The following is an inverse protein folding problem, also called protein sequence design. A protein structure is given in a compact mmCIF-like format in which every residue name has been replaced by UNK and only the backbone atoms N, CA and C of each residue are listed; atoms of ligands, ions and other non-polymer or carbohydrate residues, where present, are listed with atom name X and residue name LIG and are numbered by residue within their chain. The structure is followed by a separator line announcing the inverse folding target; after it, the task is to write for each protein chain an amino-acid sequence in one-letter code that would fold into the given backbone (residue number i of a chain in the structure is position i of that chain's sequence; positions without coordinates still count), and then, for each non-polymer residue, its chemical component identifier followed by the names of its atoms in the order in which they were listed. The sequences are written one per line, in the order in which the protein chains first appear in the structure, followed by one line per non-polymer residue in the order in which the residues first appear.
data_IF_995663996157
#
_entry.id   IF_995663996157
#
_cell.length_a   1.000
_cell.length_b   1.000
_cell.length_c   1.000
_cell.angle_alpha   90.00
_cell.angle_beta   90.00
_cell.angle_gamma   90.00
#
_symmetry.space_group_name_H-M   'P 1'
#
loop_
_entity.id
_entity.type
_entity.pdbx_description
1 polymer ?
#
# COMPACT_ATOMS: atom_id res chain seq x y z
N UNK A 1 -10.30 13.54 16.23
CA UNK A 1 -9.66 13.40 15.06
C UNK A 1 -9.15 11.63 15.38
N UNK A 2 -9.99 10.31 15.19
CA UNK A 2 -9.68 9.09 15.00
C UNK A 2 -8.64 8.68 14.23
N UNK A 3 -7.58 9.04 14.74
CA UNK A 3 -6.54 8.29 13.63
C UNK A 3 -6.45 6.78 13.94
N UNK A 4 -6.77 5.75 12.75
CA UNK A 4 -6.45 4.14 13.44
C UNK A 4 -7.22 3.34 13.27
N UNK A 5 -8.31 3.51 12.50
CA UNK A 5 -9.16 2.03 12.63
C UNK A 5 -8.90 1.17 12.18
N UNK A 6 -7.53 0.44 12.20
CA UNK A 6 -6.75 -0.84 12.35
C UNK A 6 -7.19 -1.18 13.14
N UNK A 7 -7.68 -2.80 13.59
CA UNK A 7 -7.92 -3.64 14.52
C UNK A 7 -7.03 -4.13 15.17
N UNK A 8 -6.58 -4.60 16.11
CA UNK A 8 -5.47 -5.04 17.26
C UNK A 8 -5.56 -6.22 17.65
N UNK A 9 -5.04 -7.32 17.26
CA UNK A 9 -5.29 -8.67 17.99
C UNK A 9 -3.89 -9.04 18.75
N UNK A 10 -3.63 -8.86 20.12
CA UNK A 10 -2.24 -9.25 20.50
C UNK A 10 -1.71 -7.70 20.22
N UNK A 11 -0.28 -8.16 19.79
CA UNK A 11 0.81 -7.40 18.79
C UNK A 11 0.26 -6.75 17.91
N UNK A 12 -0.51 -7.57 16.75
CA UNK A 12 -0.67 -7.63 15.41
C UNK A 12 -1.34 -6.68 15.30
N UNK A 13 -1.75 -5.86 14.20
CA UNK A 13 -2.35 -4.37 13.71
C UNK A 13 -2.66 -5.18 12.47
N UNK A 14 -3.71 -4.70 11.71
CA UNK A 14 -4.15 -4.94 10.33
C UNK A 14 -4.74 -3.54 9.93
N UNK A 15 -4.40 -3.37 8.49
CA UNK A 15 -4.90 -2.33 7.24
C UNK A 15 -6.00 -3.61 6.52
N UNK A 16 -7.30 -2.91 5.86
CA UNK A 16 -8.00 -3.01 4.78
C UNK A 16 -8.01 -1.60 4.37
N UNK A 17 -7.24 -1.61 3.35
CA UNK A 17 -7.66 -0.45 2.45
C UNK A 17 -8.43 -0.65 0.85
N UNK A 18 -9.27 -0.44 0.28
CA UNK A 18 -10.23 -0.32 -0.86
C UNK A 18 -10.18 0.62 -1.33
N UNK A 19 -9.63 0.91 -2.84
CA UNK A 19 -9.74 2.11 -3.38
C UNK A 19 -10.20 2.44 -4.78
N UNK A 20 -10.61 3.23 -5.03
CA UNK A 20 -11.51 2.94 -6.92
C UNK A 20 -10.28 2.99 -7.72
N UNK A 21 -10.22 2.68 -8.87
CA UNK A 21 -9.28 3.01 -9.94
C UNK A 21 -10.01 3.95 -10.53
N UNK A 22 -9.23 5.15 -10.96
CA UNK A 22 -9.44 5.80 -12.11
C UNK A 22 -10.09 5.60 -13.02
N UNK A 23 -10.83 6.32 -13.52
CA UNK A 23 -11.92 6.37 -15.00
C UNK A 23 -11.00 6.42 -16.04
N UNK A 24 -11.50 5.52 -16.58
CA UNK A 24 -10.21 6.03 -18.39
C UNK A 24 -9.25 5.30 -18.19
N UNK A 25 -7.64 5.76 -18.85
CA UNK A 25 -6.59 5.15 -19.06
C UNK A 25 -5.62 6.24 -18.64
N UNK A 26 -4.58 5.73 -18.35
CA UNK A 26 -3.29 6.90 -18.77
C UNK A 26 -2.82 7.82 -20.03
N UNK A 27 -2.57 9.24 -19.16
CA UNK A 27 -2.37 9.77 -20.74
C UNK A 27 -1.14 8.87 -21.86
N UNK A 28 -1.00 9.03 -23.02
CA UNK A 28 -0.54 8.44 -24.12
C UNK A 28 -0.42 6.86 -24.08
N UNK A 29 -1.11 6.07 -23.18
CA UNK A 29 -1.43 4.18 -23.19
C UNK A 29 -2.77 4.92 -23.71
N UNK A 30 -3.28 4.72 -25.14
CA UNK A 30 -4.26 4.30 -25.68
C UNK A 30 -4.51 2.71 -25.57
N UNK A 31 -6.30 2.93 -25.14
CA UNK A 31 -6.32 0.93 -24.89
C UNK A 31 -6.01 0.36 -23.94
N UNK A 32 -5.57 0.78 -22.52
CA UNK A 32 -5.00 0.94 -21.20
C UNK A 32 -5.75 1.78 -20.22
N UNK A 33 -6.52 0.83 -19.36
CA UNK A 33 -7.01 1.22 -18.66
C UNK A 33 -5.97 1.17 -17.41
N UNK A 34 -6.63 2.16 -16.45
CA UNK A 34 -5.75 2.53 -15.00
C UNK A 34 -5.62 1.49 -13.76
N UNK A 35 -6.60 0.69 -14.29
CA UNK A 35 -6.85 -1.12 -13.54
C UNK A 35 -5.88 -1.93 -14.61
N UNK A 36 -5.87 -1.76 -15.48
CA UNK A 36 -4.58 -2.82 -16.52
C UNK A 36 -3.19 -2.35 -15.88
N UNK A 37 -2.80 -0.75 -16.12
CA UNK A 37 -1.89 -0.64 -15.53
C UNK A 37 -0.97 -0.88 -14.38
N UNK A 38 -2.05 -0.96 -13.15
CA UNK A 38 -2.10 -1.54 -11.88
C UNK A 38 -1.52 -3.02 -11.96
N UNK A 39 -2.68 -3.93 -12.75
CA UNK A 39 -1.78 -5.16 -13.11
C UNK A 39 -0.69 -5.62 -13.30
N UNK A 40 -0.31 -4.68 -14.85
CA UNK A 40 1.33 -4.85 -15.11
C UNK A 40 2.33 -4.48 -14.05
N UNK A 41 1.94 -3.63 -13.41
CA UNK A 41 3.52 -3.35 -12.25
C UNK A 41 2.82 -4.30 -11.31
N UNK A 42 1.73 -5.33 -10.95
CA UNK A 42 1.79 -5.77 -9.65
C UNK A 42 2.05 -7.44 -10.18
N UNK A 43 2.14 -7.83 -11.23
CA UNK A 43 2.40 -8.91 -11.72
C UNK A 43 4.15 -8.44 -12.02
N UNK A 44 4.48 -7.56 -12.48
CA UNK A 44 5.66 -7.68 -12.93
C UNK A 44 6.61 -7.56 -11.31
N UNK A 45 6.16 -7.07 -10.85
CA UNK A 45 6.40 -7.18 -8.93
C UNK A 45 6.77 -8.84 -8.46
N UNK A 46 5.35 -9.44 -8.85
CA UNK A 46 5.60 -10.71 -8.50
C UNK A 46 6.49 -11.94 -9.43
N UNK A 47 6.76 -11.34 -10.45
CA UNK A 47 7.54 -12.29 -11.37
C UNK A 47 9.03 -11.82 -10.84
N UNK A 48 9.46 -10.60 -10.57
CA UNK A 48 10.90 -10.33 -9.64
C UNK A 48 10.91 -10.96 -8.76
N UNK A 49 9.74 -10.96 -8.04
CA UNK A 49 9.97 -12.17 -6.27
C UNK A 49 9.82 -13.26 -7.07
N UNK A 50 9.55 -14.00 -7.76
CA UNK A 50 9.59 -15.50 -8.49
C UNK A 50 10.98 -15.77 -8.79
N UNK A 51 11.67 -14.45 -9.42
CA UNK A 51 12.80 -15.06 -9.80
C UNK A 51 14.31 -14.78 -8.81
N UNK A 52 13.57 -14.75 -7.59
CA UNK A 52 14.78 -14.34 -6.60
C UNK A 52 15.33 -12.69 -6.20
N UNK A 53 14.59 -11.70 -6.97
CA UNK A 53 14.99 -10.49 -6.83
C UNK A 53 13.79 -9.85 -5.45
N UNK A 54 14.83 -9.57 -4.42
CA UNK A 54 14.34 -9.31 -3.05
C UNK A 54 13.61 -7.62 -3.31
N UNK A 55 11.98 -8.08 -2.88
CA UNK A 55 11.49 -6.68 -3.18
C UNK A 55 11.56 -5.80 -2.13
N UNK A 56 12.12 -4.24 -2.12
CA UNK A 56 11.95 -3.24 -1.06
C UNK A 56 11.34 -3.48 0.09
N UNK A 57 9.89 -3.93 -0.05
CA UNK A 57 9.15 -4.49 0.39
C UNK A 57 9.75 -5.40 2.07
N UNK A 58 10.49 -6.35 1.50
CA UNK A 58 11.00 -7.54 2.09
C UNK A 58 11.84 -7.02 3.54
N UNK A 59 12.34 -5.35 2.94
CA UNK A 59 13.54 -4.52 4.37
C UNK A 59 12.03 -3.94 5.43
N UNK A 60 11.33 -4.49 5.40
CA UNK A 60 9.98 -4.24 6.56
C UNK A 60 10.10 -5.21 7.73
N UNK A 61 10.89 -5.14 8.63
CA UNK A 61 10.41 -6.40 9.77
C UNK A 61 9.75 -6.47 10.41
N UNK A 62 8.48 -5.51 10.38
CA UNK A 62 7.02 -5.76 11.03
C UNK A 62 5.90 -6.48 10.29
N UNK A 63 6.26 -7.00 8.69
CA UNK A 63 4.94 -7.32 8.22
C UNK A 63 4.64 -9.00 8.12
N UNK A 64 3.79 -9.10 8.76
CA UNK A 64 3.70 -10.27 8.80
C UNK A 64 2.59 -10.83 7.38
N UNK A 65 2.18 -10.01 6.34
CA UNK A 65 1.55 -10.80 5.36
C UNK A 65 1.39 -8.79 4.85
N UNK A 66 1.26 -9.04 3.37
CA UNK A 66 0.66 -8.25 2.79
C UNK A 66 -0.08 -8.18 1.14
N UNK A 67 -1.13 -7.82 0.94
CA UNK A 67 -1.55 -8.41 -0.25
C UNK A 67 -2.43 -7.39 -1.14
N UNK A 68 -2.14 -7.53 -2.58
CA UNK A 68 -2.86 -6.60 -3.24
C UNK A 68 -3.57 -7.75 -4.18
N UNK A 69 -4.90 -7.06 -4.61
CA UNK A 69 -5.70 -7.90 -5.85
C UNK A 69 -6.55 -6.46 -6.28
N UNK A 70 -7.03 -7.12 -7.44
CA UNK A 70 -8.04 -5.84 -8.14
C UNK A 70 -9.21 -6.73 -8.21
N UNK A 71 -10.09 -5.83 -7.56
CA UNK A 71 -11.87 -6.80 -7.27
C UNK A 71 -13.12 -5.87 -7.80
N UNK A 72 -14.19 -6.70 -7.77
CA UNK A 72 -14.84 -5.93 -8.06
C UNK A 72 -15.22 -5.56 -9.73
N UNK A 73 -14.64 -6.79 -10.66
CA UNK A 73 -14.47 -6.26 -11.87
C UNK A 73 -13.55 -5.51 -12.64
N UNK A 74 -12.24 -5.68 -11.80
CA UNK A 74 -11.09 -4.71 -12.10
C UNK A 74 -11.44 -2.49 -11.61
N UNK A 75 -12.74 -3.05 -10.70
CA UNK A 75 -13.23 -1.16 -10.82
C UNK A 75 -12.64 -0.69 -9.26
N UNK A 76 -11.47 -1.73 -8.34
CA UNK A 76 -11.62 -1.75 -7.13
C UNK A 76 -10.02 -2.09 -6.86
N UNK A 77 -8.86 -1.37 -6.33
CA UNK A 77 -7.65 -1.78 -5.60
C UNK A 77 -7.97 -2.31 -3.93
N UNK A 78 -7.89 -3.18 -3.75
CA UNK A 78 -7.94 -4.03 -2.37
C UNK A 78 -6.51 -4.47 -1.79
N UNK A 79 -6.14 -3.72 -1.04
CA UNK A 79 -5.03 -3.91 -0.20
C UNK A 79 -5.16 -4.05 1.25
N UNK A 80 -4.69 -5.52 1.50
CA UNK A 80 -4.75 -6.16 2.72
C UNK A 80 -3.59 -5.98 3.23
N UNK A 81 -2.65 -5.59 4.75
CA UNK A 81 -1.98 -6.09 5.66
C UNK A 81 -1.58 -6.37 6.83
N UNK A 82 -1.06 -7.31 7.50
CA UNK A 82 -0.90 -7.28 9.12
C UNK A 82 0.24 -6.98 9.36
N UNK A 83 0.47 -6.38 10.30
CA UNK A 83 1.82 -5.42 11.01
C UNK A 83 2.24 -5.71 12.48
N UNK A 84 3.14 -5.64 12.80
CA UNK A 84 3.77 -5.43 13.98
C UNK A 84 3.78 -3.90 15.20
N UNK A 85 3.15 -3.11 15.69
CA UNK A 85 3.82 -1.60 16.13
C UNK A 85 2.32 -0.84 15.64
N UNK A 86 2.49 0.70 15.64
CA UNK A 86 1.50 0.89 15.68
C UNK A 86 1.35 1.42 14.09
N UNK A 87 -0.16 2.22 13.85
CA UNK A 87 -0.03 2.26 12.30
C UNK A 87 0.68 3.90 11.92
N UNK A 88 0.81 4.58 12.62
CA UNK A 88 1.88 5.88 12.12
C UNK A 88 3.29 5.25 11.83
N UNK A 89 4.05 4.86 12.93
CA UNK A 89 5.00 3.95 12.56
C UNK A 89 5.60 2.96 11.52
N UNK A 90 4.33 2.49 11.06
CA UNK A 90 3.98 1.47 10.26
C UNK A 90 4.13 2.16 8.40
N UNK A 91 3.06 3.06 8.50
CA UNK A 91 3.21 3.90 7.54
C UNK A 91 4.57 5.37 7.00
N UNK A 92 5.32 5.63 8.41
CA UNK A 92 6.27 6.29 8.04
C UNK A 92 7.63 5.32 7.52
N UNK A 93 7.08 3.80 7.76
CA UNK A 93 8.31 2.93 7.61
C UNK A 93 8.22 2.99 5.56
N UNK A 94 6.60 3.01 5.23
CA UNK A 94 6.26 2.79 4.01
C UNK A 94 6.87 4.26 2.95
N UNK A 95 6.55 5.62 3.54
CA UNK A 95 6.98 6.80 3.17
C UNK A 95 8.45 6.68 3.13
N UNK A 96 9.65 6.42 4.13
CA UNK A 96 11.11 6.16 4.19
C UNK A 96 11.23 5.54 3.11
N UNK A 97 11.12 4.09 3.11
CA UNK A 97 11.57 2.99 2.55
C UNK A 97 11.35 2.83 1.01
N UNK A 98 10.34 3.06 0.56
CA UNK A 98 9.21 2.44 -0.75
C UNK A 98 8.18 3.61 -1.36
N UNK A 99 8.67 4.56 -1.26
CA UNK A 99 7.64 5.80 -1.54
C UNK A 99 7.40 5.29 -3.18
N UNK A 100 8.70 5.51 -4.15
CA UNK A 100 7.96 5.43 -5.49
C UNK A 100 7.33 3.86 -5.96
N UNK A 101 7.31 2.47 -5.07
CA UNK A 101 6.80 1.62 -5.41
C UNK A 101 5.19 1.91 -4.68
N UNK A 102 4.77 2.20 -3.91
CA UNK A 102 4.06 2.75 -3.71
C UNK A 102 3.00 3.91 -4.75
N UNK A 103 3.77 4.63 -5.15
CA UNK A 103 3.05 5.43 -5.80
C UNK A 103 3.17 4.46 -7.80
N UNK A 104 3.82 3.82 -7.77
CA UNK A 104 3.87 2.77 -8.94
C UNK A 104 1.95 2.03 -9.00
N UNK A 105 1.82 1.67 -7.76
CA UNK A 105 0.31 0.86 -7.64
C UNK A 105 -0.65 1.99 -7.27
N UNK A 106 -0.40 3.18 -6.39
CA UNK A 106 -1.52 3.66 -5.82
C UNK A 106 -1.84 5.20 -6.87
N UNK A 107 -1.03 5.21 -7.88
CA UNK A 107 -1.00 6.21 -8.86
C UNK A 107 -2.11 6.24 -9.86
N UNK A 108 -2.79 5.01 -10.21
CA UNK A 108 -3.88 4.45 -10.48
C UNK A 108 -5.08 4.59 -10.68
N UNK A 109 -5.19 5.12 -9.12
CA UNK A 109 -6.44 5.14 -8.04
C UNK A 109 -6.90 6.23 -7.87
N UNK A 110 -8.28 6.62 -7.10
CA UNK A 110 -8.95 8.00 -7.38
C UNK A 110 -8.24 8.49 -6.10
N UNK A 111 -7.98 9.78 -6.00
CA UNK A 111 -7.53 10.57 -5.16
C UNK A 111 -6.33 10.59 -4.41
N UNK A 112 -5.39 9.32 -4.72
CA UNK A 112 -4.23 9.61 -4.71
C UNK A 112 -3.51 10.61 -5.36
N UNK A 113 -2.44 11.59 -4.12
CA UNK A 113 -1.87 12.87 -4.92
C UNK A 113 -0.97 12.41 -5.58
N UNK A 114 -0.35 13.94 -6.80
CA UNK A 114 0.64 13.73 -7.95
C UNK A 114 1.63 14.15 -6.85
N UNK A 115 2.81 13.49 -7.89
CA UNK A 115 3.86 13.72 -7.63
C UNK A 115 4.08 15.52 -7.71
N UNK A 116 5.35 15.75 -7.12
CA UNK A 116 5.96 16.94 -7.07
C UNK A 116 7.10 17.52 -7.46
N UNK A 117 7.55 18.26 -7.97
CA UNK A 117 8.76 18.85 -8.56
C UNK A 117 9.30 19.93 -7.69
N UNK A 118 10.40 19.08 -6.97
CA UNK A 118 11.34 19.95 -5.78
C UNK A 118 12.12 21.25 -6.71
N UNK A 119 12.55 21.92 -5.70
CA UNK A 119 13.34 23.61 -6.18
C UNK A 119 14.50 23.10 -7.16
N UNK A 120 14.56 22.08 -7.18
CA UNK A 120 16.16 21.99 -7.87
C UNK A 120 15.63 20.71 -9.02
N UNK A 121 14.23 20.76 -9.67
CA UNK A 121 13.67 20.06 -10.59
C UNK A 121 13.69 18.72 -10.36
N UNK A 122 14.01 18.09 -9.23
CA UNK A 122 13.98 16.77 -9.06
C UNK A 122 12.12 16.85 -8.91
N UNK A 123 11.73 15.10 -8.87
CA UNK A 123 10.46 14.35 -8.90
C UNK A 123 10.70 14.02 -7.53
N UNK A 124 9.56 14.37 -6.85
CA UNK A 124 9.43 13.82 -5.40
C UNK A 124 8.07 13.48 -5.34
N UNK A 125 8.03 11.88 -5.30
CA UNK A 125 7.38 11.07 -5.02
C UNK A 125 6.02 11.41 -4.21
N UNK A 126 5.01 11.45 -4.25
CA UNK A 126 3.54 11.96 -3.48
C UNK A 126 3.81 11.12 -2.07
N UNK A 127 4.04 9.97 -2.73
CA UNK A 127 3.97 8.82 -1.22
C UNK A 127 5.20 9.23 0.02
N UNK A 128 6.55 10.28 -0.86
CA UNK A 128 7.41 10.30 0.27
C UNK A 128 6.66 11.70 1.32
N UNK A 129 5.82 12.40 0.94
CA UNK A 129 5.07 12.81 1.74
C UNK A 129 4.27 12.16 2.88
N UNK A 130 4.59 12.19 4.03
CA UNK A 130 3.67 11.70 5.09
C UNK A 130 2.02 11.91 5.21
N UNK A 131 2.44 13.62 5.28
CA UNK A 131 0.99 13.87 5.56
C UNK A 131 -0.16 13.81 4.53
N UNK A 132 0.59 13.47 3.25
CA UNK A 132 -0.53 13.05 1.62
C UNK A 132 -1.08 11.77 2.09
N UNK A 133 0.14 11.11 1.97
CA UNK A 133 -0.10 9.59 1.60
C UNK A 133 -1.04 9.06 2.96
N UNK A 134 -0.82 9.77 4.29
CA UNK A 134 -1.65 8.96 5.61
C UNK A 134 -2.68 9.41 4.87
N UNK A 135 -3.15 10.68 4.83
CA UNK A 135 -4.50 11.26 4.69
C UNK A 135 -5.36 10.22 3.59
N UNK A 136 -3.97 9.70 2.74
CA UNK A 136 -5.14 8.66 1.22
C UNK A 136 -4.94 7.43 1.90
N UNK A 137 -4.43 7.21 2.84
CA UNK A 137 -4.54 5.88 3.14
C UNK A 137 -5.52 6.10 4.17
N UNK A 138 -5.75 6.32 5.14
CA UNK A 138 -7.05 7.14 6.32
C UNK A 138 -8.02 7.06 5.24
N UNK A 139 -8.18 7.69 4.22
CA UNK A 139 -9.76 7.87 3.48
C UNK A 139 -10.45 7.22 3.04
N UNK A 140 -9.89 5.96 2.80
CA UNK A 140 -10.06 4.64 2.35
C UNK A 140 -9.84 3.54 3.03
N UNK A 141 -9.53 3.56 3.87
CA UNK A 141 -9.31 2.35 5.22
C UNK A 141 -10.52 1.96 5.19
N UNK A 142 -10.88 0.67 5.62
CA UNK A 142 -12.15 0.10 5.76
C UNK A 142 -11.57 -0.59 7.39
N UNK A 143 -12.56 -0.30 8.64
CA UNK A 143 -12.39 -1.25 9.53
C UNK A 143 -13.02 -2.19 9.51
N UNK A 144 -12.29 -3.44 9.71
CA UNK A 144 -12.64 -4.62 9.73
C UNK A 144 -13.67 -5.00 11.01
N UNK A 145 -15.28 -5.78 10.52
CA UNK A 145 -15.98 -6.11 11.75
C UNK A 145 -15.27 -6.83 12.78
N UNK A 146 -14.18 -7.96 12.25
CA UNK A 146 -13.62 -9.17 12.57
C UNK A 146 -12.41 -9.41 12.70
N UNK A 147 -11.07 -8.86 13.50
CA UNK A 147 -9.77 -9.14 13.21
C UNK A 147 -9.50 -10.84 14.19
N UNK A 148 -8.94 -11.59 14.32
CA UNK A 148 -8.34 -12.49 14.60
C UNK A 148 -6.95 -12.70 13.79
N UNK A 149 -5.60 -12.78 15.56
CA UNK A 149 -4.61 -13.25 14.86
C UNK A 149 -4.29 -14.68 15.85
N UNK A 150 -4.19 -15.77 15.93
CA UNK A 150 -4.05 -17.09 16.50
C UNK A 150 -2.53 -16.64 17.11
N UNK A 151 -1.49 -16.10 16.24
CA UNK A 151 -0.06 -15.69 17.11
C UNK A 151 -0.14 -14.63 17.89
N UNK A 152 -1.40 -13.83 17.72
CA UNK A 152 -1.05 -12.27 18.06
C UNK A 152 -0.50 -11.77 19.21
N UNK A 153 0.29 -12.34 19.94
CA UNK A 153 1.42 -12.07 20.92
C UNK A 153 2.73 -12.31 20.44
N UNK A 154 3.08 -13.18 19.30
CA UNK A 154 4.21 -13.05 18.95
C UNK A 154 4.14 -11.76 17.50
N UNK A 155 5.69 -11.51 17.47
CA UNK A 155 5.76 -10.34 16.83
C UNK A 155 6.71 -11.35 15.38
N UNK A 156 6.67 -10.78 14.29
CA UNK A 156 7.81 -11.19 13.08
C UNK A 156 8.43 -11.42 13.24
N UNK A 157 9.59 -11.25 14.81
CA UNK A 157 10.89 -11.34 14.83
C UNK A 157 10.63 -13.01 15.18
N UNK A 158 9.85 -13.25 16.04
CA UNK A 158 9.44 -14.36 16.69
C UNK A 158 9.38 -15.57 15.49
N UNK A 159 9.10 -15.41 14.78
CA UNK A 159 8.35 -16.34 14.34
C UNK A 159 8.97 -16.71 12.93
N UNK A 160 10.57 -15.98 12.47
CA UNK A 160 11.64 -16.00 11.56
C UNK A 160 12.38 -16.98 12.17
#
# INVERSE_FOLDING_TARGET
MTLGRSKVAGRVREITHIVPFRQGGPAGLHGIRYADRCRIVLEAFADLENEGFVLPVRRFTGIHFARWALIDGDTRLLFTTNFDGSWEEYIRAFVREIPWSLGLVWQNCENYPPDRIGPDGEVIAAAADYALFSKFVDRYQVEASLFYADYGELSVRDVR
#
